data_IF_922698582198
#
_entry.id   IF_922698582198
#
_cell.length_a   1.000
_cell.length_b   1.000
_cell.length_c   1.000
_cell.angle_alpha   90.00
_cell.angle_beta   90.00
_cell.angle_gamma   90.00
#
_symmetry.space_group_name_H-M   'P 1'
#
loop_
_entity.id
_entity.type
_entity.pdbx_description
1 polymer ?
#
# COMPACT_ATOMS: atom_id res chain seq x y z
N UNK A 1 15.99 17.03 0.71
CA UNK A 1 15.72 16.62 -0.54
C UNK A 1 14.32 15.21 -0.49
N UNK A 2 13.27 15.71 -0.80
CA UNK A 2 12.42 14.69 -1.01
C UNK A 2 12.69 13.22 -1.71
N UNK A 3 13.29 13.08 -2.17
CA UNK A 3 14.54 12.21 -3.03
C UNK A 3 15.37 10.78 -2.30
N UNK A 4 15.92 11.77 -1.05
CA UNK A 4 16.79 11.46 -0.02
C UNK A 4 16.55 10.13 0.39
N UNK A 5 14.91 9.49 0.41
CA UNK A 5 14.58 8.32 1.12
C UNK A 5 13.49 7.24 -0.30
N UNK A 6 14.48 6.64 -0.56
CA UNK A 6 14.07 5.63 -1.72
C UNK A 6 13.93 3.91 -1.06
N UNK A 7 12.72 3.51 -1.13
CA UNK A 7 12.75 2.21 -1.44
C UNK A 7 13.51 1.81 -2.68
N UNK A 8 14.68 1.22 -2.70
CA UNK A 8 15.49 0.96 -4.15
C UNK A 8 14.46 -0.61 -4.21
N UNK A 9 14.17 -0.85 -4.97
CA UNK A 9 14.26 -1.95 -5.88
C UNK A 9 13.73 -3.31 -4.94
N UNK A 10 12.64 -3.85 -5.23
CA UNK A 10 12.19 -4.57 -4.18
C UNK A 10 12.60 -5.91 -5.18
N UNK A 11 13.03 -6.65 -4.74
CA UNK A 11 13.62 -7.56 -5.27
C UNK A 11 12.30 -9.10 -5.21
N UNK A 12 11.57 -9.25 -6.37
CA UNK A 12 10.71 -10.54 -5.98
C UNK A 12 10.74 -11.71 -6.12
N UNK A 13 10.21 -12.01 -4.71
CA UNK A 13 10.17 -14.02 -5.00
C UNK A 13 9.01 -14.19 -5.31
N UNK A 14 8.00 -13.13 -5.60
CA UNK A 14 6.41 -13.93 -6.03
C UNK A 14 6.15 -13.48 -7.24
N UNK A 15 7.32 -12.17 -7.85
CA UNK A 15 6.18 -11.81 -9.41
C UNK A 15 5.05 -10.19 -8.83
N UNK A 16 5.42 -9.82 -7.52
CA UNK A 16 4.73 -8.72 -6.80
C UNK A 16 5.73 -7.73 -7.08
N UNK A 17 5.19 -6.43 -7.74
CA UNK A 17 6.19 -5.04 -7.52
C UNK A 17 5.94 -4.23 -6.52
N UNK A 18 5.54 -4.54 -5.50
CA UNK A 18 5.21 -4.04 -3.65
C UNK A 18 5.62 -5.08 -2.83
N UNK A 19 5.42 -4.81 -1.70
CA UNK A 19 5.61 -5.23 -0.37
C UNK A 19 4.60 -6.51 -0.41
N UNK A 20 5.19 -7.61 -0.38
CA UNK A 20 4.30 -9.28 -0.16
C UNK A 20 3.59 -10.04 1.31
N UNK A 21 2.48 -10.23 1.10
CA UNK A 21 2.20 -10.70 1.89
C UNK A 21 2.40 -12.38 2.45
N UNK A 22 2.89 -12.51 0.72
CA UNK A 22 2.99 -14.47 1.06
C UNK A 22 4.65 -14.46 0.98
N UNK A 23 5.15 -13.34 1.61
CA UNK A 23 6.51 -13.89 1.60
C UNK A 23 7.98 -12.37 2.01
N UNK A 24 8.76 -13.09 3.21
CA UNK A 24 9.66 -11.73 3.39
C UNK A 24 10.11 -11.13 2.08
N UNK A 25 10.53 -9.46 1.81
CA UNK A 25 10.48 -8.63 1.03
C UNK A 25 11.98 -7.98 1.80
N UNK A 26 13.28 -8.18 0.05
CA UNK A 26 14.29 -7.69 0.26
C UNK A 26 14.24 -6.07 0.18
N UNK A 27 14.34 -4.90 1.13
CA UNK A 27 14.18 -3.95 0.98
C UNK A 27 15.64 -2.98 0.79
N UNK A 28 16.50 -2.42 -0.18
CA UNK A 28 17.23 -1.21 -0.07
C UNK A 28 16.69 0.07 0.38
N UNK A 29 17.18 0.98 1.25
CA UNK A 29 16.65 1.75 1.79
C UNK A 29 17.69 2.83 1.51
N UNK A 30 17.62 4.10 0.79
CA UNK A 30 18.52 5.53 0.73
C UNK A 30 18.31 5.99 2.07
N UNK A 31 19.19 5.82 2.88
CA UNK A 31 18.66 7.25 3.78
C UNK A 31 20.12 7.86 4.33
N UNK A 32 20.39 9.44 3.97
CA UNK A 32 21.74 10.02 4.87
C UNK A 32 23.13 9.98 3.65
N UNK A 33 22.73 9.18 2.23
CA UNK A 33 23.65 9.20 1.28
C UNK A 33 23.76 7.95 1.77
N UNK A 34 23.30 6.83 2.60
CA UNK A 34 23.62 5.51 2.54
C UNK A 34 22.88 4.60 2.17
N UNK A 35 22.93 3.14 2.06
CA UNK A 35 22.16 2.51 1.10
C UNK A 35 21.93 1.34 2.72
N UNK A 36 21.01 1.17 3.18
CA UNK A 36 20.72 0.05 4.23
C UNK A 36 19.92 -1.22 3.67
N UNK A 37 20.04 -2.06 3.57
CA UNK A 37 19.35 -3.64 3.02
C UNK A 37 18.83 -4.69 4.58
N UNK A 38 17.84 -4.36 4.06
CA UNK A 38 16.93 -5.42 5.23
C UNK A 38 16.10 -6.47 4.47
N UNK A 39 15.42 -7.32 5.54
CA UNK A 39 14.12 -7.67 5.05
C UNK A 39 13.06 -7.33 6.02
N UNK A 40 11.94 -7.55 5.08
CA UNK A 40 10.56 -6.94 6.15
C UNK A 40 9.32 -8.61 5.53
N UNK A 41 8.61 -8.49 6.87
CA UNK A 41 7.83 -9.66 6.92
C UNK A 41 6.67 -8.94 7.28
N UNK A 42 4.92 -9.49 6.81
CA UNK A 42 4.39 -8.90 7.11
C UNK A 42 3.51 -9.04 9.11
N UNK A 43 4.30 -10.56 9.09
CA UNK A 43 4.05 -10.66 10.42
C UNK A 43 4.68 -9.61 11.85
N UNK A 44 6.03 -8.91 10.91
CA UNK A 44 6.60 -7.51 12.04
C UNK A 44 5.67 -6.61 12.14
N UNK A 45 4.74 -6.42 11.96
CA UNK A 45 3.50 -5.35 11.97
C UNK A 45 2.37 -6.35 12.41
N UNK A 46 2.56 -7.77 12.83
CA UNK A 46 1.34 -8.05 12.65
C UNK A 46 -0.14 -8.47 11.91
N UNK A 47 0.62 -8.70 10.84
CA UNK A 47 -0.24 -8.70 9.63
C UNK A 47 -0.30 -10.36 9.58
N UNK A 48 -0.66 -11.39 9.50
CA UNK A 48 -0.81 -12.14 9.12
C UNK A 48 -0.69 -12.84 7.29
N UNK A 49 0.34 -13.05 7.03
CA UNK A 49 1.06 -13.87 6.33
C UNK A 49 -0.11 -14.46 5.17
N UNK A 50 -0.12 -14.19 4.03
CA UNK A 50 -1.45 -14.53 3.00
C UNK A 50 -0.52 -14.54 1.53
N UNK A 51 -1.23 -16.06 1.33
CA UNK A 51 -1.12 -16.03 -0.17
C UNK A 51 -1.05 -15.46 -1.22
N UNK A 52 -0.60 -15.30 -2.39
CA UNK A 52 -0.95 -13.97 -3.29
C UNK A 52 -1.83 -14.27 -4.32
N UNK A 53 -2.30 -16.09 -4.35
CA UNK A 53 -3.90 -16.42 -5.10
C UNK A 53 -5.01 -15.82 -4.55
N UNK A 54 -4.57 -15.33 -3.18
CA UNK A 54 -6.24 -14.65 -2.11
C UNK A 54 -6.67 -13.43 -2.73
N UNK A 55 -5.60 -13.00 -3.68
CA UNK A 55 -5.65 -11.28 -4.01
C UNK A 55 -5.65 -11.55 -5.43
N UNK A 56 -5.73 -12.73 -5.99
CA UNK A 56 -6.21 -12.69 -7.95
C UNK A 56 -7.64 -12.44 -8.17
N UNK A 57 -7.69 -11.40 -8.97
CA UNK A 57 -9.10 -11.23 -9.46
C UNK A 57 -9.10 -11.43 -10.91
N UNK A 58 -10.50 -11.68 -11.46
CA UNK A 58 -10.02 -12.44 -13.05
C UNK A 58 -10.59 -11.44 -14.00
N UNK A 59 -10.68 -9.86 -13.29
CA UNK A 59 -11.47 -8.89 -14.19
C UNK A 59 -11.40 -7.50 -13.77
N UNK A 60 -11.74 -6.64 -14.99
CA UNK A 60 -11.61 -4.82 -14.18
C UNK A 60 -12.98 -4.97 -12.77
N UNK A 61 -14.04 -5.73 -13.18
CA UNK A 61 -15.08 -5.59 -12.36
C UNK A 61 -15.16 -6.43 -10.71
N UNK A 62 -14.18 -7.39 -10.87
CA UNK A 62 -13.61 -7.97 -9.47
C UNK A 62 -12.39 -7.03 -9.50
N UNK A 63 -11.57 -6.67 -10.09
CA UNK A 63 -10.63 -5.25 -9.06
C UNK A 63 -11.10 -4.51 -8.19
N UNK A 64 -12.75 -3.44 -9.21
CA UNK A 64 -13.16 -2.35 -8.44
C UNK A 64 -13.88 -2.87 -7.38
N UNK A 65 -14.40 -4.60 -7.80
CA UNK A 65 -15.25 -5.01 -6.23
C UNK A 65 -14.19 -5.12 -5.03
N UNK A 66 -13.02 -5.45 -5.21
CA UNK A 66 -11.88 -5.91 -4.31
C UNK A 66 -11.68 -4.13 -3.85
N UNK A 67 -11.15 -3.22 -4.80
CA UNK A 67 -10.69 -2.32 -4.24
C UNK A 67 -11.99 -1.52 -3.52
N UNK A 68 -13.03 -1.29 -3.40
CA UNK A 68 -14.44 -0.76 -2.90
C UNK A 68 -14.29 -1.14 -1.46
N UNK A 69 -14.40 -2.38 -1.43
CA UNK A 69 -14.48 -3.53 -0.09
C UNK A 69 -13.01 -3.01 0.62
N UNK A 70 -11.72 -2.93 0.31
CA UNK A 70 -10.59 -1.83 0.64
C UNK A 70 -10.80 -0.84 1.48
N UNK A 71 -11.71 -0.31 0.70
CA UNK A 71 -11.81 1.39 1.09
C UNK A 71 -13.33 1.63 2.03
N UNK A 72 -13.90 0.41 2.17
CA UNK A 72 -15.23 0.36 2.74
C UNK A 72 -14.59 -0.55 4.02
N UNK A 73 -13.41 -0.54 4.28
CA UNK A 73 -12.55 -1.36 5.75
C UNK A 73 -13.11 -2.20 5.96
N UNK A 74 -13.33 -3.76 5.03
CA UNK A 74 -13.69 -4.95 4.83
C UNK A 74 -12.41 -5.32 5.28
N UNK A 75 -12.20 -6.17 6.56
CA UNK A 75 -11.09 -7.31 6.84
C UNK A 75 -11.20 -8.02 5.94
N UNK A 76 -9.21 -8.23 5.77
CA UNK A 76 -9.25 -9.27 4.69
C UNK A 76 -8.03 -9.16 3.88
N UNK A 77 -7.12 -10.07 3.47
CA UNK A 77 -5.97 -9.73 2.66
C UNK A 77 -5.48 -8.79 1.57
N UNK A 78 -7.08 -8.42 1.14
CA UNK A 78 -6.86 -7.10 0.39
C UNK A 78 -6.28 -5.65 1.26
N UNK A 79 -7.06 -5.48 2.28
CA UNK A 79 -7.09 -4.52 3.19
C UNK A 79 -5.61 -4.42 3.84
N UNK A 80 -5.18 -5.63 4.22
CA UNK A 80 -4.05 -6.25 4.66
C UNK A 80 -2.59 -5.45 3.75
N UNK A 81 -2.47 -6.13 2.70
CA UNK A 81 -1.82 -5.46 1.73
C UNK A 81 -1.51 -4.06 1.22
N UNK A 82 -2.91 -3.62 1.06
CA UNK A 82 -3.11 -2.20 1.19
C UNK A 82 -2.64 -1.54 2.37
N UNK A 83 -2.73 -1.75 3.23
CA UNK A 83 -2.14 -0.91 4.59
C UNK A 83 -1.02 -1.19 4.40
N UNK A 84 -0.37 -1.99 4.26
CA UNK A 84 1.45 -2.60 4.55
C UNK A 84 1.85 -1.25 3.37
N UNK A 85 1.45 -1.48 1.90
CA UNK A 85 2.07 -0.92 1.19
C UNK A 85 1.62 0.68 1.06
N UNK A 86 0.50 1.34 1.46
CA UNK A 86 0.16 2.37 2.08
C UNK A 86 1.36 2.96 3.24
N UNK A 87 1.70 2.45 4.16
CA UNK A 87 2.00 2.27 5.07
C UNK A 87 3.60 2.64 4.83
N UNK A 88 4.49 1.67 3.95
CA UNK A 88 5.59 1.90 3.37
C UNK A 88 5.83 3.21 2.74
N UNK A 89 4.62 3.96 1.97
CA UNK A 89 4.98 4.48 1.25
C UNK A 89 4.25 6.50 1.92
N UNK A 90 3.92 6.17 3.18
CA UNK A 90 3.94 7.00 4.33
C UNK A 90 5.10 7.28 5.06
N UNK A 91 6.25 6.04 4.85
CA UNK A 91 7.30 6.17 5.68
C UNK A 91 8.29 7.04 4.51
N UNK A 92 8.17 6.51 3.35
CA UNK A 92 9.13 6.95 2.16
C UNK A 92 8.69 8.34 1.68
N UNK A 93 7.51 9.02 2.01
CA UNK A 93 7.02 10.27 2.00
C UNK A 93 7.72 10.82 3.45
N UNK A 94 8.01 10.49 4.47
CA UNK A 94 8.44 11.79 5.33
C UNK A 94 7.07 11.80 5.98
N UNK A 95 5.41 11.09 6.14
CA UNK A 95 4.47 11.35 6.70
C UNK A 95 4.57 10.79 7.99
N UNK A 96 5.65 9.64 8.23
CA UNK A 96 4.85 8.46 9.04
C UNK A 96 6.85 8.45 9.09
N UNK A 97 7.13 8.40 11.07
CA UNK A 97 8.68 8.04 10.94
C UNK A 97 8.73 6.52 11.03
N UNK A 98 8.18 5.46 10.76
CA UNK A 98 8.53 4.06 10.76
C UNK A 98 7.88 3.65 9.33
N UNK A 99 7.70 2.79 8.65
CA UNK A 99 6.66 1.57 8.31
C UNK A 99 5.57 1.40 9.06
N UNK A 100 5.90 0.98 10.41
CA UNK A 100 4.70 0.53 11.70
C UNK A 100 3.88 1.75 11.55
N UNK A 101 4.43 3.36 11.96
CA UNK A 101 3.59 4.39 12.23
C UNK A 101 2.41 4.19 10.52
N UNK A 102 3.53 4.26 9.40
CA UNK A 102 2.14 4.30 8.51
C UNK A 102 1.52 3.49 8.18
N UNK A 103 1.71 2.42 8.59
CA UNK A 103 0.01 1.31 8.57
C UNK A 103 -0.36 1.81 9.59
N UNK A 104 -0.22 1.95 10.99
CA UNK A 104 -1.69 2.36 11.96
C UNK A 104 -2.22 3.70 11.40
N UNK A 105 -1.19 4.53 10.60
CA UNK A 105 -1.89 5.56 9.71
C UNK A 105 -2.64 5.50 8.71
N UNK A 106 -2.21 4.18 7.58
CA UNK A 106 -2.86 3.67 6.59
C UNK A 106 -4.44 3.24 6.80
N UNK A 107 -4.54 2.51 7.84
CA UNK A 107 -5.81 2.09 8.59
C UNK A 107 -6.60 3.16 9.33
N UNK A 108 -6.30 3.80 9.80
CA UNK A 108 -7.31 4.89 10.22
C UNK A 108 -8.09 5.83 9.24
N UNK A 109 -7.18 6.07 8.17
CA UNK A 109 -8.31 6.50 7.07
C UNK A 109 -9.22 5.55 6.55
N UNK A 110 -8.58 4.37 6.32
CA UNK A 110 -9.03 3.64 5.71
C UNK A 110 -10.74 3.31 7.06
N UNK A 111 -10.65 3.18 7.93
CA UNK A 111 -11.55 2.94 9.07
C UNK A 111 -12.48 4.00 8.90
N UNK A 112 -11.90 5.06 9.20
CA UNK A 112 -12.88 6.52 9.28
C UNK A 112 -13.39 7.17 7.77
N UNK A 113 -13.07 6.38 6.77
CA UNK A 113 -13.71 6.48 5.69
C UNK A 113 -13.09 7.70 4.43
N UNK A 114 -11.82 7.92 4.93
CA UNK A 114 -11.43 9.65 4.65
C UNK A 114 -10.49 9.16 3.26
N UNK A 115 -10.07 7.96 3.06
CA UNK A 115 -9.63 7.42 1.87
C UNK A 115 -11.00 7.23 0.72
N UNK A 116 -11.80 6.48 0.91
CA UNK A 116 -13.24 6.56 0.43
C UNK A 116 -13.51 8.16 -0.58
N UNK A 117 -13.69 8.64 0.26
CA UNK A 117 -13.96 10.02 0.10
C UNK A 117 -13.12 10.80 -1.02
N UNK A 118 -11.33 10.45 -0.50
CA UNK A 118 -10.62 10.97 -1.54
C UNK A 118 -10.55 10.16 -2.69
N UNK A 119 -11.09 9.11 -2.67
CA UNK A 119 -11.24 8.61 -4.37
C UNK A 119 -12.84 9.31 -5.25
N UNK A 120 -13.79 9.27 -4.36
CA UNK A 120 -14.65 9.97 -4.85
C UNK A 120 -14.64 11.31 -5.24
N UNK A 121 -13.95 12.10 -4.46
CA UNK A 121 -13.81 13.53 -4.97
C UNK A 121 -12.87 13.56 -6.30
N UNK A 122 -11.84 11.86 -6.37
CA UNK A 122 -11.00 11.83 -7.74
C UNK A 122 -11.73 11.96 -8.84
N UNK A 123 -12.92 11.14 -8.65
CA UNK A 123 -13.43 10.67 -9.55
C UNK A 123 -14.29 11.94 -10.57
N UNK A 124 -15.39 12.36 -9.06
CA UNK A 124 -16.08 13.44 -9.44
C UNK A 124 -15.31 14.55 -10.11
N UNK A 125 -13.67 15.00 -9.96
CA UNK A 125 -13.11 15.60 -10.49
C UNK A 125 -12.72 15.33 -12.08
N UNK A 126 -12.20 14.35 -12.45
CA UNK A 126 -12.39 13.34 -13.44
C UNK A 126 -12.99 13.37 -14.34
N UNK A 127 -14.46 13.34 -13.97
CA UNK A 127 -15.67 13.34 -14.84
C UNK A 127 -16.05 14.94 -15.13
N UNK A 128 -15.52 16.11 -14.89
CA UNK A 128 -16.02 17.18 -14.81
C UNK A 128 -15.00 17.63 -15.65
N UNK A 129 -13.48 17.34 -15.51
CA UNK A 129 -12.83 17.99 -16.52
C UNK A 129 -12.96 17.24 -18.01
N UNK A 130 -13.55 15.73 -18.29
CA UNK A 130 -13.68 15.00 -19.07
C UNK A 130 -15.15 16.12 -20.13
N UNK A 131 -16.04 16.15 -19.40
CA UNK A 131 -17.15 17.44 -19.71
C UNK A 131 -16.94 18.58 -20.31
N UNK A 132 -15.67 18.90 -20.30
CA UNK A 132 -15.35 20.80 -20.56
C UNK A 132 -13.82 20.52 -21.97
N UNK A 133 -13.99 19.34 -22.08
CA UNK A 133 -13.15 19.09 -23.10
C UNK A 133 -14.05 18.51 -24.68
#
# INVERSE_FOLDING_TARGET
PLWSRGLGDVYKRQGMDELSLGAGTLVGELRDGQVYEYEVHPEDFGIAMSASRNLKVADAAESRAMLLQVLDNVPGPALDIVALNAGAALYVAGVADSIADGIVRARQVLADGSARACLDAYVAFTQQATAQG
#
